data_IF_866394044026
#
_entry.id   IF_866394044026
#
_cell.length_a   1.000
_cell.length_b   1.000
_cell.length_c   1.000
_cell.angle_alpha   90.00
_cell.angle_beta   90.00
_cell.angle_gamma   90.00
#
_symmetry.space_group_name_H-M   'P 1'
#
loop_
_entity.id
_entity.type
_entity.pdbx_description
1 polymer ?
#
# COMPACT_ATOMS: atom_id res chain seq x y z
N UNK A 1 37.52 -10.12 10.81
CA UNK A 1 36.24 -10.41 9.97
C UNK A 1 35.38 -10.91 10.83
N UNK A 2 35.72 -10.86 11.85
CA UNK A 2 34.01 -11.58 12.78
C UNK A 2 33.05 -10.05 13.41
N UNK A 3 33.82 -9.11 13.46
CA UNK A 3 33.04 -8.20 14.21
C UNK A 3 31.90 -7.40 13.73
N UNK A 4 32.56 -6.98 11.86
CA UNK A 4 31.36 -6.43 11.55
C UNK A 4 30.02 -7.20 10.73
N UNK A 5 29.97 -7.95 11.08
CA UNK A 5 28.84 -8.52 10.99
C UNK A 5 28.09 -8.34 12.57
N UNK A 6 28.10 -7.85 13.70
CA UNK A 6 27.31 -7.56 14.69
C UNK A 6 26.94 -5.93 15.01
N UNK A 7 27.65 -5.30 14.09
CA UNK A 7 27.06 -3.92 14.26
C UNK A 7 25.71 -3.68 13.21
N UNK A 8 25.89 -4.98 12.56
CA UNK A 8 24.15 -4.60 11.42
C UNK A 8 23.19 -4.88 12.09
N UNK A 9 22.92 -5.98 12.89
CA UNK A 9 22.26 -7.03 13.55
C UNK A 9 21.22 -5.35 15.16
N UNK A 10 22.19 -4.51 15.17
CA UNK A 10 21.83 -3.52 16.37
C UNK A 10 21.55 -2.78 15.28
N UNK A 11 21.33 -2.33 14.29
CA UNK A 11 20.57 -1.36 13.57
C UNK A 11 19.30 -1.86 12.68
N UNK A 12 19.36 -2.83 12.24
CA UNK A 12 17.89 -3.61 12.02
C UNK A 12 17.04 -3.34 12.63
N UNK A 13 17.07 -3.99 13.80
CA UNK A 13 16.50 -4.06 14.75
C UNK A 13 15.46 -2.58 15.65
N UNK A 14 16.52 -1.67 16.30
CA UNK A 14 15.95 0.04 15.87
C UNK A 14 14.91 0.60 14.44
N UNK A 15 15.46 0.20 13.37
CA UNK A 15 14.42 0.69 12.08
C UNK A 15 12.87 -0.09 11.99
N UNK A 16 13.31 -1.14 12.22
CA UNK A 16 11.39 -2.26 12.25
C UNK A 16 11.08 -1.80 13.63
N UNK A 17 11.45 -1.18 14.32
CA UNK A 17 10.81 -0.89 15.93
C UNK A 17 10.14 0.48 15.52
N UNK A 18 10.84 1.71 14.74
CA UNK A 18 10.13 2.87 14.60
C UNK A 18 9.12 2.73 13.46
N UNK A 19 9.45 1.85 12.12
CA UNK A 19 8.66 1.55 11.37
C UNK A 19 7.12 0.54 11.77
N UNK A 20 7.24 0.09 13.15
CA UNK A 20 5.86 -0.60 13.70
C UNK A 20 5.66 0.54 14.23
N UNK A 21 5.91 1.39 14.91
CA UNK A 21 5.34 2.45 15.90
C UNK A 21 4.48 3.44 15.36
N UNK A 22 5.32 3.79 14.07
CA UNK A 22 4.53 4.71 13.00
C UNK A 22 3.73 4.26 12.31
N UNK A 23 3.36 2.80 11.83
CA UNK A 23 2.19 2.35 11.41
C UNK A 23 1.25 1.95 12.53
N UNK A 24 1.37 1.46 13.62
CA UNK A 24 0.41 1.66 14.98
C UNK A 24 -0.10 2.52 15.41
N UNK A 25 0.49 4.00 15.11
CA UNK A 25 0.28 5.36 15.73
C UNK A 25 -0.58 6.07 14.37
N UNK A 26 -0.47 5.54 13.00
CA UNK A 26 -1.60 6.09 12.03
C UNK A 26 -2.56 5.26 12.49
N UNK A 27 -3.01 3.96 12.89
CA UNK A 27 -4.01 3.24 12.56
C UNK A 27 -4.74 3.41 13.68
N UNK A 28 -4.02 4.02 15.04
CA UNK A 28 -4.78 3.91 15.98
C UNK A 28 -5.68 6.22 16.11
N UNK A 29 -4.23 6.52 15.74
CA UNK A 29 -4.96 8.05 15.54
C UNK A 29 -5.95 7.89 14.66
N UNK A 30 -6.15 6.65 13.25
CA UNK A 30 -7.15 6.71 12.62
C UNK A 30 -8.67 6.33 13.15
N UNK A 31 -8.28 4.78 14.18
CA UNK A 31 -9.59 4.72 14.89
C UNK A 31 -10.04 5.26 15.88
N UNK A 32 -9.26 5.90 16.67
CA UNK A 32 -9.64 7.25 17.41
C UNK A 32 -10.27 8.10 16.76
N UNK A 33 -10.20 8.95 15.49
CA UNK A 33 -11.13 9.75 15.05
C UNK A 33 -12.65 9.07 14.36
N UNK A 34 -12.08 7.85 14.08
CA UNK A 34 -13.83 7.56 13.26
C UNK A 34 -14.19 6.95 15.02
N UNK A 35 -14.34 7.04 16.28
CA UNK A 35 -14.75 7.09 17.18
C UNK A 35 -15.69 7.55 17.55
N UNK A 36 -15.11 9.07 17.18
CA UNK A 36 -15.22 10.63 17.68
C UNK A 36 -16.36 11.31 16.40
N UNK A 37 -15.84 11.10 15.22
CA UNK A 37 -16.51 11.10 13.96
C UNK A 37 -17.28 10.46 13.47
N UNK A 38 -18.95 10.92 12.75
CA UNK A 38 -19.72 9.78 12.37
C UNK A 38 -19.43 10.04 10.75
N UNK A 39 -18.70 8.85 10.48
CA UNK A 39 -18.54 9.01 9.20
C UNK A 39 -19.42 8.25 8.53
N UNK A 40 -20.30 9.23 7.28
CA UNK A 40 -21.30 8.60 6.62
C UNK A 40 -20.48 8.19 5.25
N UNK A 41 -19.95 6.40 5.33
CA UNK A 41 -19.83 6.25 4.00
C UNK A 41 -20.37 6.07 2.75
N UNK A 42 -21.54 7.17 2.78
CA UNK A 42 -22.43 7.21 1.59
C UNK A 42 -21.57 8.59 1.23
N UNK A 43 -21.56 9.68 1.25
CA UNK A 43 -21.08 10.70 0.87
C UNK A 43 -20.33 10.19 -0.51
N UNK A 44 -20.45 11.08 -1.56
CA UNK A 44 -20.04 11.13 -3.05
C UNK A 44 -18.16 11.80 -2.77
N UNK A 45 -18.00 12.33 -1.94
CA UNK A 45 -16.37 12.69 -1.97
C UNK A 45 -15.80 12.22 -1.36
N UNK A 46 -16.49 11.29 0.27
CA UNK A 46 -15.63 10.36 0.41
C UNK A 46 -14.97 9.21 -0.16
N UNK A 47 -16.18 8.57 -0.85
CA UNK A 47 -16.38 7.24 -1.64
C UNK A 47 -15.51 7.63 -2.76
N UNK A 48 -15.45 8.51 -3.56
CA UNK A 48 -14.38 9.25 -4.89
C UNK A 48 -13.20 8.88 -4.28
N UNK A 49 -12.44 9.19 -3.28
CA UNK A 49 -11.37 9.16 -2.63
C UNK A 49 -10.83 7.91 -2.07
N UNK A 50 -11.66 7.01 -1.71
CA UNK A 50 -11.60 5.59 -0.88
C UNK A 50 -11.93 4.33 -1.96
N UNK A 51 -12.45 4.46 -2.89
CA UNK A 51 -12.66 3.44 -4.34
C UNK A 51 -10.90 2.96 -4.58
N UNK A 52 -10.20 2.16 -4.51
CA UNK A 52 -9.33 1.50 -4.94
C UNK A 52 -9.18 1.62 -6.88
N UNK A 53 -8.36 2.95 -7.21
CA UNK A 53 -8.39 3.23 -8.38
C UNK A 53 -6.95 2.23 -9.23
N UNK A 54 -7.13 1.77 -10.12
CA UNK A 54 -6.29 1.74 -11.53
C UNK A 54 -4.94 2.41 -11.45
N UNK A 55 -5.54 3.98 -11.20
CA UNK A 55 -4.45 4.99 -10.97
C UNK A 55 -3.42 4.74 -10.00
N UNK A 56 -3.99 4.34 -8.57
CA UNK A 56 -3.32 3.89 -7.77
C UNK A 56 -1.92 3.58 -7.62
N UNK A 57 -2.47 2.33 -8.54
CA UNK A 57 -1.57 1.03 -8.91
C UNK A 57 -0.28 1.57 -9.55
N UNK A 58 -1.10 2.24 -10.75
CA UNK A 58 -0.07 3.06 -11.38
C UNK A 58 1.00 3.97 -11.03
N UNK A 59 0.33 4.92 -9.81
CA UNK A 59 1.46 5.84 -9.28
C UNK A 59 2.07 4.89 -8.71
N UNK A 60 1.37 3.76 -7.47
CA UNK A 60 2.74 3.08 -6.45
C UNK A 60 3.80 2.42 -7.64
N UNK A 61 3.79 1.83 -8.66
CA UNK A 61 4.68 1.93 -9.66
C UNK A 61 5.70 2.61 -10.23
N UNK A 62 5.10 4.04 -10.33
CA UNK A 62 5.82 5.47 -10.75
C UNK A 62 6.96 5.69 -9.36
N UNK A 63 6.12 5.54 -8.17
CA UNK A 63 6.97 6.18 -7.10
C UNK A 63 7.77 4.82 -6.77
N UNK A 64 7.70 3.51 -7.25
CA UNK A 64 8.78 2.54 -6.98
C UNK A 64 10.03 3.04 -7.95
N UNK A 65 9.96 2.77 -9.57
CA UNK A 65 10.50 3.37 -10.26
C UNK A 65 11.48 4.36 -10.16
N UNK A 66 10.82 5.61 -9.86
CA UNK A 66 11.28 7.00 -9.27
C UNK A 66 12.13 6.61 -7.97
N UNK A 67 12.49 5.96 -6.84
CA UNK A 67 13.14 5.99 -5.58
C UNK A 67 13.94 5.39 -6.28
N UNK A 68 14.33 4.10 -7.24
CA UNK A 68 15.59 3.53 -7.28
C UNK A 68 16.42 4.30 -8.41
N UNK A 69 15.85 5.40 -9.05
CA UNK A 69 16.08 6.30 -9.87
C UNK A 69 17.02 7.49 -8.94
N UNK A 70 16.28 7.82 -8.04
CA UNK A 70 16.72 8.49 -7.33
C UNK A 70 17.79 8.21 -6.42
N UNK A 71 18.11 6.73 -6.10
CA UNK A 71 18.72 6.45 -5.38
C UNK A 71 20.38 6.29 -5.97
N UNK A 72 19.81 5.41 -7.85
CA UNK A 72 20.87 5.72 -8.40
C UNK A 72 21.48 6.77 -9.43
N UNK A 73 20.58 7.85 -8.67
CA UNK A 73 21.68 9.58 -9.10
C UNK A 73 21.95 10.09 -7.97
N UNK A 74 22.01 9.26 -6.49
CA UNK A 74 22.58 9.79 -6.08
C UNK A 74 21.52 10.82 -4.86
N UNK A 75 20.39 10.97 -5.28
CA UNK A 75 19.27 11.70 -4.98
C UNK A 75 18.77 11.41 -3.33
N UNK A 76 18.49 11.93 -2.87
CA UNK A 76 17.85 12.02 -1.36
C UNK A 76 17.05 11.13 -1.24
N UNK A 77 16.98 9.54 -0.84
CA UNK A 77 16.29 8.73 -0.47
C UNK A 77 15.28 9.27 0.66
N UNK A 78 15.52 10.29 1.34
CA UNK A 78 14.21 10.88 2.10
C UNK A 78 13.29 11.38 1.56
N UNK A 79 13.55 12.36 0.51
CA UNK A 79 12.27 12.76 -0.23
C UNK A 79 11.54 11.92 -1.09
N UNK A 80 11.97 10.90 -1.60
CA UNK A 80 11.34 9.38 -2.15
C UNK A 80 10.36 8.72 -1.03
N UNK A 81 10.98 8.32 0.32
CA UNK A 81 10.42 7.92 1.13
C UNK A 81 9.03 8.73 1.63
N UNK A 82 9.13 10.20 1.35
CA UNK A 82 8.06 11.08 2.01
C UNK A 82 6.95 10.60 0.89
N UNK A 83 7.12 11.09 -0.25
CA UNK A 83 6.60 10.85 -1.38
C UNK A 83 5.84 8.92 -1.24
N UNK A 84 6.15 8.09 -0.93
CA UNK A 84 5.75 6.41 -0.77
C UNK A 84 5.03 6.71 0.35
N UNK A 85 5.37 7.54 1.67
CA UNK A 85 4.66 7.61 2.73
C UNK A 85 3.26 7.81 2.61
N UNK A 86 3.42 9.42 1.73
CA UNK A 86 2.07 9.95 1.34
C UNK A 86 1.23 9.33 0.55
N UNK A 87 1.66 7.86 -0.49
CA UNK A 87 0.25 6.84 -1.04
C UNK A 87 0.35 5.70 -0.29
N UNK A 88 0.46 6.19 1.32
CA UNK A 88 0.25 4.73 1.69
C UNK A 88 -0.03 5.07 3.05
N UNK A 89 0.23 6.06 3.58
CA UNK A 89 -0.25 6.89 5.02
C UNK A 89 -2.14 6.84 5.09
N UNK A 90 -2.73 7.60 3.73
CA UNK A 90 -4.02 7.68 2.78
C UNK A 90 -4.76 6.34 3.56
N UNK A 91 -4.64 4.94 3.10
CA UNK A 91 -5.11 3.64 2.94
C UNK A 91 -4.95 3.37 4.43
N UNK A 92 -4.00 3.44 5.20
CA UNK A 92 -3.58 2.91 6.49
C UNK A 92 -4.68 3.50 7.34
N UNK A 93 -4.54 5.18 7.12
CA UNK A 93 -5.73 5.80 7.83
C UNK A 93 -6.90 5.22 8.06
N UNK A 94 -7.57 5.88 6.68
CA UNK A 94 -8.97 5.00 6.31
C UNK A 94 -9.83 3.85 6.91
N UNK A 95 -8.32 3.18 6.77
CA UNK A 95 -8.51 1.38 7.33
C UNK A 95 -8.89 1.33 8.76
N UNK A 96 -7.84 2.40 9.61
CA UNK A 96 -7.81 2.79 11.48
C UNK A 96 -9.02 3.50 11.36
N UNK A 97 -9.69 4.55 10.68
CA UNK A 97 -10.95 4.93 10.90
C UNK A 97 -12.36 4.42 10.71
N UNK A 98 -12.42 3.33 9.18
CA UNK A 98 -13.60 3.40 9.16
C UNK A 98 -13.72 1.78 9.96
N UNK A 99 -12.47 1.10 10.88
CA UNK A 99 -12.52 -0.12 11.83
C UNK A 99 -13.40 0.49 13.09
N UNK A 100 -12.51 1.99 13.19
CA UNK A 100 -13.33 2.62 14.74
C UNK A 100 -14.85 2.96 14.03
N UNK A 101 -14.87 3.45 13.04
CA UNK A 101 -16.69 3.84 12.79
C UNK A 101 -17.51 2.33 12.93
N UNK A 102 -16.86 1.28 12.75
CA UNK A 102 -17.97 0.35 12.90
C UNK A 102 -17.98 -0.47 11.48
N UNK A 103 -17.11 -0.16 10.45
CA UNK A 103 -17.33 -0.44 9.20
C UNK A 103 -16.42 -1.40 8.94
N UNK A 104 -15.99 -2.61 9.22
CA UNK A 104 -15.28 -3.48 8.84
C UNK A 104 -14.81 -3.94 7.62
N UNK A 105 -15.92 -3.88 6.77
CA UNK A 105 -16.10 -4.36 5.30
C UNK A 105 -15.07 -3.48 4.47
N UNK A 106 -15.24 -1.84 5.07
CA UNK A 106 -14.78 -0.78 4.54
C UNK A 106 -13.49 -0.44 4.62
N UNK A 107 -12.95 -0.66 6.30
CA UNK A 107 -11.63 -0.96 6.20
C UNK A 107 -10.89 -1.95 6.13
N UNK A 108 -11.31 -2.90 5.58
CA UNK A 108 -10.36 -4.27 5.02
C UNK A 108 -10.27 -4.14 3.44
N UNK A 109 -11.20 -3.23 3.03
CA UNK A 109 -11.06 -3.10 1.34
C UNK A 109 -9.92 -1.41 1.59
N UNK A 110 -9.77 -0.55 2.63
CA UNK A 110 -8.97 0.55 2.60
C UNK A 110 -7.22 -0.40 2.87
N UNK A 111 -7.28 -1.40 3.80
CA UNK A 111 -6.10 -1.94 3.70
C UNK A 111 -5.84 -2.93 3.07
N UNK A 112 -6.56 -3.71 1.93
CA UNK A 112 -5.92 -3.74 0.99
C UNK A 112 -5.47 -3.00 -0.22
N UNK A 113 -6.41 -1.88 -0.63
CA UNK A 113 -5.43 -1.19 -0.97
C UNK A 113 -3.89 -0.77 -0.67
N UNK A 114 -3.69 -0.60 0.87
CA UNK A 114 -2.35 -0.16 1.20
C UNK A 114 -1.77 -1.25 0.96
N UNK A 115 -1.74 -2.86 0.89
CA UNK A 115 -1.14 -4.02 0.39
C UNK A 115 -0.74 -3.92 -1.18
N UNK A 116 -2.10 -3.48 -1.78
CA UNK A 116 -1.42 -3.85 -3.04
C UNK A 116 -0.35 -2.07 -3.67
N UNK A 117 -0.48 -1.32 -2.84
CA UNK A 117 0.27 -0.04 -3.35
C UNK A 117 1.79 -0.60 -2.41
N UNK A 118 1.65 -1.26 -2.18
CA UNK A 118 3.12 -1.60 -0.98
C UNK A 118 3.89 -2.75 -1.92
N UNK A 119 3.31 -3.59 -2.25
CA UNK A 119 3.46 -4.61 -3.46
C UNK A 119 4.18 -3.73 -4.72
N UNK A 120 3.10 -3.34 -5.04
CA UNK A 120 3.27 -2.38 -6.59
C UNK A 120 4.89 -1.41 -6.29
N UNK A 121 4.98 -0.81 -5.60
CA UNK A 121 6.17 -0.21 -5.10
C UNK A 121 7.65 -1.16 -5.16
N UNK A 122 7.36 -2.19 -4.38
CA UNK A 122 7.97 -3.34 -4.23
C UNK A 122 8.73 -3.78 -5.57
N UNK A 123 7.68 -4.34 -6.27
CA UNK A 123 7.62 -5.41 -7.54
C UNK A 123 8.74 -4.15 -8.66
N UNK A 124 8.03 -2.68 -8.98
CA UNK A 124 8.65 -1.46 -9.76
C UNK A 124 10.27 -1.44 -9.11
N UNK A 125 10.28 -1.34 -7.90
CA UNK A 125 11.99 -0.80 -7.84
C UNK A 125 12.38 -3.01 -7.90
N UNK A 126 12.27 -3.23 -7.71
CA UNK A 126 13.28 -4.73 -8.08
C UNK A 126 13.26 -4.40 -9.92
N UNK A 127 11.85 -4.35 -10.28
CA UNK A 127 12.20 -4.11 -12.00
C UNK A 127 13.25 -3.09 -12.30
N UNK A 128 13.06 -1.84 -11.84
CA UNK A 128 14.01 -0.75 -12.08
C UNK A 128 15.10 -0.83 -11.81
N UNK A 129 15.83 -1.78 -10.84
CA UNK A 129 16.88 -1.74 -10.23
C UNK A 129 17.59 -2.74 -11.94
N UNK A 130 16.79 -3.80 -12.10
CA UNK A 130 17.45 -4.54 -13.58
C UNK A 130 17.50 -3.65 -14.48
N UNK A 131 16.09 -3.11 -15.26
CA UNK A 131 16.25 -2.07 -16.09
C UNK A 131 17.58 -0.98 -16.12
N UNK A 132 18.44 -0.14 -14.43
CA UNK A 132 19.35 0.36 -14.58
C UNK A 132 20.67 -1.03 -15.04
N UNK A 133 20.45 -1.99 -15.01
CA UNK A 133 21.81 -2.70 -15.50
C UNK A 133 22.66 -3.23 -14.08
N UNK A 134 22.35 -2.83 -12.83
CA UNK A 134 23.02 -3.22 -11.74
C UNK A 134 22.75 -4.56 -11.53
N UNK A 135 23.86 -5.14 -11.43
CA UNK A 135 24.15 -6.67 -11.60
C UNK A 135 23.62 -7.60 -10.43
N UNK A 136 22.56 -8.32 -10.17
CA UNK A 136 22.39 -8.52 -8.42
C UNK A 136 23.51 -9.58 -7.96
N UNK A 137 23.35 -9.46 -6.67
CA UNK A 137 24.34 -9.91 -6.35
C UNK A 137 24.32 -11.69 -6.37
N UNK A 138 23.00 -12.01 -6.01
CA UNK A 138 22.81 -13.29 -6.47
C UNK A 138 21.23 -13.89 -7.34
N UNK A 139 21.75 -14.23 -8.82
CA UNK A 139 20.05 -13.96 -9.37
C UNK A 139 19.11 -15.11 -9.02
N UNK A 140 19.28 -16.72 -8.29
CA UNK A 140 18.72 -17.21 -7.79
C UNK A 140 17.99 -16.50 -6.85
N UNK A 141 18.57 -15.74 -5.59
CA UNK A 141 17.78 -14.60 -4.70
C UNK A 141 17.01 -13.58 -5.12
N UNK A 142 17.58 -12.69 -6.24
CA UNK A 142 16.52 -11.95 -6.55
C UNK A 142 15.93 -12.18 -7.70
N UNK A 143 16.09 -13.30 -8.42
CA UNK A 143 14.92 -13.95 -9.05
C UNK A 143 13.42 -14.69 -8.15
N UNK A 144 14.09 -15.31 -7.08
CA UNK A 144 12.99 -15.70 -6.37
C UNK A 144 12.35 -14.52 -5.05
N UNK A 145 12.52 -13.77 -5.11
CA UNK A 145 12.10 -12.00 -4.46
C UNK A 145 11.50 -11.86 -5.58
N UNK A 146 11.80 -11.42 -6.82
CA UNK A 146 10.65 -11.05 -7.71
C UNK A 146 9.89 -11.99 -7.99
N UNK A 147 9.74 -13.17 -8.26
CA UNK A 147 8.61 -14.38 -8.00
C UNK A 147 7.81 -14.06 -7.11
N UNK A 148 8.29 -14.21 -5.71
CA UNK A 148 7.43 -13.98 -5.25
C UNK A 148 6.42 -12.83 -4.60
N UNK A 149 7.12 -11.30 -4.88
CA UNK A 149 6.27 -9.86 -4.90
C UNK A 149 5.83 -10.33 -6.29
N UNK A 150 6.15 -10.28 -7.33
CA UNK A 150 5.01 -10.98 -8.72
C UNK A 150 4.17 -12.00 -8.60
N UNK A 151 4.07 -12.97 -7.94
CA UNK A 151 2.83 -13.82 -7.52
C UNK A 151 1.90 -13.48 -6.42
N UNK A 152 2.56 -12.38 -5.53
CA UNK A 152 1.83 -11.37 -4.82
C UNK A 152 0.80 -10.80 -5.27
N UNK A 153 1.53 -9.63 -5.82
CA UNK A 153 0.92 -8.64 -7.32
C UNK A 153 -0.18 -9.48 -7.75
N UNK A 154 0.11 -10.61 -8.85
CA UNK A 154 -0.91 -11.42 -9.49
C UNK A 154 -1.93 -11.07 -8.78
N UNK A 155 -1.85 -12.35 -7.36
CA UNK A 155 -2.91 -12.42 -6.29
C UNK A 155 -3.53 -11.16 -6.11
N UNK A 156 -3.10 -10.83 -5.90
CA UNK A 156 -3.67 -9.18 -5.45
C UNK A 156 -4.67 -8.42 -6.29
N UNK A 157 -4.19 -8.29 -8.13
CA UNK A 157 -4.15 -7.97 -8.95
C UNK A 157 -5.42 -8.87 -9.15
N UNK A 158 -5.88 -10.29 -9.42
CA UNK A 158 -6.93 -11.26 -9.33
C UNK A 158 -7.60 -10.83 -8.57
N UNK A 159 -7.41 -10.94 -7.26
CA UNK A 159 -8.82 -10.52 -6.35
C UNK A 159 -9.73 -9.08 -6.47
N UNK A 160 -8.26 -8.19 -6.51
CA UNK A 160 -9.06 -7.09 -7.23
C UNK A 160 -9.93 -6.81 -8.63
N UNK A 161 -9.95 -7.90 -9.26
CA UNK A 161 -10.71 -7.89 -10.51
C UNK A 161 -11.60 -8.37 -10.18
N UNK A 162 -11.47 -9.50 -9.27
CA UNK A 162 -12.64 -10.37 -8.96
C UNK A 162 -13.70 -9.77 -8.21
N UNK A 163 -13.43 -8.62 -7.11
CA UNK A 163 -13.91 -8.24 -6.57
C UNK A 163 -15.16 -7.02 -7.25
N UNK A 164 -14.48 -5.87 -8.59
CA UNK A 164 -14.55 -5.19 -9.50
C UNK A 164 -15.46 -6.16 -10.31
N UNK A 165 -15.63 -7.31 -11.33
CA UNK A 165 -16.20 -8.01 -12.15
C UNK A 165 -17.11 -8.93 -11.04
N UNK A 166 -16.99 -9.02 -9.98
CA UNK A 166 -17.90 -10.07 -9.36
C UNK A 166 -19.41 -8.86 -8.65
N UNK A 167 -19.29 -7.73 -8.61
CA UNK A 167 -19.93 -6.77 -8.26
C UNK A 167 -20.23 -6.85 -6.66
N UNK A 168 -19.26 -7.51 -5.72
CA UNK A 168 -19.27 -6.87 -4.47
C UNK A 168 -18.80 -5.57 -3.92
N UNK A 169 -19.42 -4.83 -4.79
CA UNK A 169 -19.61 -3.74 -4.34
C UNK A 169 -20.38 -2.58 -5.46
N UNK A 170 -20.78 -2.94 -6.28
CA UNK A 170 -21.88 -2.75 -6.98
C UNK A 170 -23.26 -2.99 -7.13
N UNK A 171 -23.32 -4.34 -6.77
CA UNK A 171 -25.27 -4.78 -6.59
C UNK A 171 -25.39 -3.94 -5.56
N UNK A 172 -25.06 -3.64 -4.40
CA UNK A 172 -25.61 -2.72 -3.47
C UNK A 172 -25.69 -0.82 -4.09
N UNK A 173 -25.03 -0.53 -4.69
CA UNK A 173 -25.09 0.62 -5.66
C UNK A 173 -26.43 0.42 -6.89
N UNK A 174 -26.41 -0.50 -7.47
CA UNK A 174 -27.89 -1.02 -8.52
C UNK A 174 -28.86 -1.34 -7.91
N UNK A 175 -28.93 -1.74 -6.88
CA UNK A 175 -29.82 -1.93 -5.85
C UNK A 175 -30.27 -0.49 -5.05
N UNK A 176 -29.77 -0.12 -4.57
CA UNK A 176 -29.89 1.76 -4.07
C UNK A 176 -30.35 2.52 -5.57
N UNK A 177 -30.07 2.49 -6.89
CA UNK A 177 -30.08 2.90 -7.67
C UNK A 177 -31.78 2.56 -8.37
N UNK A 178 -31.71 1.00 -7.74
CA UNK A 178 -33.27 1.00 -7.89
C UNK A 178 -34.63 0.99 -7.29
N UNK A 179 -34.37 1.17 -5.54
CA UNK A 179 -34.69 1.20 -4.73
C UNK A 179 -35.00 3.01 -4.54
N UNK A 180 -34.38 3.70 -4.82
CA UNK A 180 -34.35 5.24 -4.76
C UNK A 180 -35.12 5.66 -6.06
N UNK A 181 -35.68 5.21 -6.43
CA UNK A 181 -37.32 5.10 -7.52
C UNK A 181 -38.57 4.93 -7.47
N UNK A 182 -38.85 4.73 -6.04
CA UNK A 182 -40.42 4.66 -5.27
C UNK A 182 -40.48 5.67 -3.82
#
# INVERSE_FOLDING_TARGET
MHSLRQFDKRKSASASWTLRIGCIAVVISGWLVGLIVEIDPLVPELRNRNLVQPADVALALACGAAGVLAFSRGASLSLVGVMIAVALVPPLTAAGMYTGAGYPNAGANALFLFFVNLVCVNVAGIIMFLAQGLPPKSWRMTGGVLAVWGFLLTLLMSMMAGRIFLGFGSWDVVLDYLDGQV
#
